data_IF_942347585059
#
_entry.id   IF_942347585059
#
_cell.length_a   1.000
_cell.length_b   1.000
_cell.length_c   1.000
_cell.angle_alpha   90.00
_cell.angle_beta   90.00
_cell.angle_gamma   90.00
#
_symmetry.space_group_name_H-M   'P 1'
#
loop_
_entity.id
_entity.type
_entity.pdbx_description
1 polymer ?
#
# COMPACT_ATOMS: atom_id res chain seq x y z
N UNK A 1 25.65 0.82 -6.32
CA UNK A 1 24.42 1.98 -6.72
C UNK A 1 25.08 3.08 -5.02
N UNK A 2 24.62 4.19 -5.58
CA UNK A 2 24.88 5.22 -4.52
C UNK A 2 23.42 5.91 -4.53
N UNK A 3 22.53 5.46 -3.65
CA UNK A 3 21.14 6.54 -3.40
C UNK A 3 20.85 7.53 -3.21
N UNK A 4 22.00 8.66 -2.87
CA UNK A 4 21.40 10.24 -2.35
C UNK A 4 23.10 10.34 -3.05
N UNK A 5 22.95 11.86 -4.04
CA UNK A 5 24.09 12.89 -4.43
C UNK A 5 24.20 14.28 -3.96
N UNK A 6 22.64 14.64 -3.20
CA UNK A 6 22.75 16.15 -3.40
C UNK A 6 21.76 16.27 -2.01
N UNK A 7 21.79 16.92 -1.49
CA UNK A 7 20.81 17.15 -0.16
C UNK A 7 21.22 16.39 0.95
N UNK A 8 22.01 16.25 1.08
CA UNK A 8 22.62 15.34 2.16
C UNK A 8 23.08 15.61 3.67
N UNK A 9 22.20 15.38 4.62
CA UNK A 9 22.46 15.58 5.96
C UNK A 9 23.99 15.55 6.52
N UNK A 10 23.79 16.36 7.04
CA UNK A 10 25.39 16.65 7.78
C UNK A 10 26.11 15.38 8.38
N UNK A 11 24.77 14.43 9.36
CA UNK A 11 25.28 13.75 10.21
C UNK A 11 24.90 12.38 9.53
N UNK A 12 24.37 12.10 8.37
CA UNK A 12 23.82 11.46 7.29
C UNK A 12 24.98 9.89 6.78
N UNK A 13 24.51 8.65 7.05
CA UNK A 13 25.31 7.71 6.53
C UNK A 13 25.60 7.51 5.19
N UNK A 14 27.21 7.13 4.42
CA UNK A 14 26.56 7.35 2.75
C UNK A 14 26.80 5.64 2.83
N UNK A 15 25.77 5.20 2.15
CA UNK A 15 26.02 3.72 1.50
C UNK A 15 26.19 3.69 0.00
N UNK A 16 26.67 2.09 -0.12
CA UNK A 16 26.69 1.46 -1.49
C UNK A 16 26.44 0.32 -1.51
N UNK A 17 25.40 0.29 -2.22
CA UNK A 17 25.04 -1.44 -2.69
C UNK A 17 25.99 -2.20 -3.83
N UNK A 18 26.23 -3.01 -3.52
CA UNK A 18 26.69 -4.10 -4.27
C UNK A 18 25.91 -5.26 -5.01
N UNK A 19 26.24 -5.43 -6.24
CA UNK A 19 25.17 -6.21 -7.04
C UNK A 19 25.68 -7.74 -6.85
N UNK A 20 26.75 -8.26 -5.77
CA UNK A 20 27.29 -9.71 -5.20
C UNK A 20 27.63 -9.96 -4.02
N UNK A 21 27.38 -10.11 -3.49
CA UNK A 21 27.93 -10.40 -2.23
C UNK A 21 29.63 -10.65 -1.54
N UNK A 22 29.69 -9.62 -0.71
CA UNK A 22 31.17 -9.10 -0.39
C UNK A 22 31.76 -9.88 0.70
N UNK A 23 33.50 -9.95 0.81
CA UNK A 23 33.63 -10.23 2.08
C UNK A 23 33.66 -9.56 2.77
N UNK A 24 33.00 -9.70 3.89
CA UNK A 24 33.08 -8.49 5.18
C UNK A 24 34.14 -8.08 5.95
N UNK A 25 35.46 -9.03 5.77
CA UNK A 25 37.02 -8.20 6.41
C UNK A 25 37.45 -7.36 4.78
N UNK A 26 36.96 -7.55 3.94
CA UNK A 26 37.91 -6.82 2.38
C UNK A 26 36.57 -4.89 2.50
N UNK A 27 35.68 -5.21 3.37
CA UNK A 27 34.99 -3.91 3.30
C UNK A 27 35.60 -3.38 4.70
N UNK A 28 36.14 -1.75 4.31
CA UNK A 28 36.35 -1.43 6.10
C UNK A 28 37.09 -0.01 5.49
N UNK A 29 37.37 0.77 6.23
CA UNK A 29 38.14 2.08 6.33
C UNK A 29 39.00 2.46 5.56
N UNK A 30 40.35 1.00 5.16
CA UNK A 30 40.97 1.10 4.17
C UNK A 30 40.44 0.87 2.54
N UNK A 31 39.23 0.47 2.33
CA UNK A 31 38.49 -0.04 1.29
C UNK A 31 37.33 0.89 0.94
N UNK A 32 36.77 1.53 2.05
CA UNK A 32 35.34 2.80 1.53
C UNK A 32 35.88 3.99 2.25
N UNK A 33 36.85 4.73 1.33
CA UNK A 33 37.11 6.02 1.74
C UNK A 33 36.51 7.01 1.28
N UNK A 34 36.32 8.06 2.36
CA UNK A 34 35.92 9.59 1.86
C UNK A 34 37.02 10.56 2.42
N UNK A 35 37.82 11.10 1.51
CA UNK A 35 39.05 11.69 1.89
C UNK A 35 38.85 12.69 3.04
N UNK A 36 40.07 13.16 3.73
CA UNK A 36 39.64 13.99 4.73
C UNK A 36 38.50 13.74 5.62
N UNK A 37 37.84 12.66 5.83
CA UNK A 37 36.84 12.65 6.69
C UNK A 37 37.39 10.83 7.66
N UNK A 38 37.19 11.06 9.06
CA UNK A 38 36.97 10.09 9.93
C UNK A 38 36.00 9.59 10.11
N UNK A 39 35.78 8.09 9.92
CA UNK A 39 34.90 7.53 9.94
C UNK A 39 34.90 6.32 9.93
N UNK A 40 33.47 5.42 10.15
CA UNK A 40 33.81 3.74 10.58
C UNK A 40 32.94 3.21 9.31
N UNK A 41 33.56 1.81 9.08
CA UNK A 41 32.41 0.96 8.01
C UNK A 41 31.70 -0.09 8.50
N UNK A 42 30.73 -0.21 7.84
CA UNK A 42 29.80 -1.36 7.82
C UNK A 42 29.67 -2.04 6.88
N UNK A 43 29.48 -3.34 6.84
CA UNK A 43 28.89 -3.82 5.66
C UNK A 43 27.40 -4.86 6.40
N UNK A 44 26.65 -4.71 5.94
CA UNK A 44 25.08 -5.85 5.83
C UNK A 44 25.38 -7.28 4.67
N UNK A 45 25.56 -8.04 5.19
CA UNK A 45 25.85 -8.95 4.26
C UNK A 45 24.46 -9.70 3.71
N UNK A 46 23.37 -9.37 4.50
CA UNK A 46 22.24 -9.33 4.02
C UNK A 46 21.73 -8.88 3.11
N UNK A 47 22.17 -7.49 2.78
CA UNK A 47 21.43 -6.76 1.78
C UNK A 47 22.49 -6.57 0.76
N UNK A 48 23.78 -6.64 1.02
CA UNK A 48 25.01 -6.64 0.55
C UNK A 48 25.13 -4.83 0.43
N UNK A 49 25.05 -4.21 1.39
CA UNK A 49 24.65 -2.43 1.59
C UNK A 49 26.35 -2.49 2.37
N UNK A 50 27.38 -1.68 1.90
CA UNK A 50 28.40 -1.41 3.17
C UNK A 50 27.92 0.23 3.11
N UNK A 51 27.98 0.85 4.16
CA UNK A 51 28.07 1.94 5.02
C UNK A 51 29.20 2.66 5.36
N UNK A 52 29.84 3.92 5.31
CA UNK A 52 30.72 4.90 5.80
C UNK A 52 30.13 5.60 6.74
N UNK A 53 30.14 5.94 7.87
CA UNK A 53 29.50 6.75 9.04
C UNK A 53 30.70 7.80 9.67
N UNK A 54 30.46 8.76 9.27
CA UNK A 54 31.67 10.11 9.89
C UNK A 54 32.04 10.12 11.29
N UNK A 55 32.70 9.96 12.20
CA UNK A 55 32.88 10.50 13.22
C UNK A 55 32.07 12.05 13.88
N UNK A 56 32.35 12.64 12.97
CA UNK A 56 31.91 13.95 12.99
C UNK A 56 31.05 14.42 12.02
N UNK A 57 30.29 15.21 12.44
CA UNK A 57 29.91 15.72 11.11
C UNK A 57 30.04 16.25 9.83
N UNK A 58 29.82 15.65 8.68
CA UNK A 58 30.49 16.74 7.46
C UNK A 58 29.99 18.08 7.38
N UNK A 59 31.04 18.60 6.71
CA UNK A 59 31.22 20.36 6.45
C UNK A 59 30.08 20.41 5.79
N UNK A 60 28.96 21.46 6.01
CA UNK A 60 28.12 22.10 5.51
C UNK A 60 28.37 22.73 4.20
N UNK A 61 27.18 22.33 2.86
CA UNK A 61 27.26 22.86 1.70
C UNK A 61 28.91 22.45 1.30
N UNK A 62 28.96 21.47 1.29
CA UNK A 62 30.48 20.71 1.14
C UNK A 62 30.34 19.90 -0.05
N UNK A 63 31.63 19.49 -0.52
CA UNK A 63 31.63 18.43 -1.70
C UNK A 63 32.40 17.56 -1.33
N UNK A 64 32.07 16.38 -1.09
CA UNK A 64 32.69 15.47 -0.78
C UNK A 64 32.65 14.67 -1.72
N UNK A 65 34.28 13.58 -1.99
CA UNK A 65 34.08 12.37 -2.81
C UNK A 65 34.51 11.19 -2.47
N UNK A 66 33.81 10.61 -2.56
CA UNK A 66 33.89 8.60 -1.88
C UNK A 66 34.88 7.88 -3.12
N UNK A 67 34.89 6.74 -2.49
CA UNK A 67 36.12 5.69 -3.29
C UNK A 67 35.78 4.63 -2.44
N UNK A 68 35.43 3.06 -3.13
CA UNK A 68 35.20 1.97 -3.22
C UNK A 68 36.60 1.58 -3.95
N UNK A 69 37.63 1.16 -2.80
CA UNK A 69 38.94 0.74 -3.59
C UNK A 69 39.04 -0.92 -4.32
N UNK A 70 39.67 -1.23 -5.23
CA UNK A 70 39.95 -2.35 -5.51
C UNK A 70 40.78 -3.50 -4.40
N UNK A 71 40.60 -2.82 -3.11
CA UNK A 71 40.67 -3.53 -2.61
C UNK A 71 39.71 -4.52 -1.99
N UNK A 72 38.58 -4.22 -1.93
CA UNK A 72 36.90 -4.67 -1.52
C UNK A 72 37.13 -5.67 -2.63
N UNK A 73 36.59 -7.04 -2.09
CA UNK A 73 36.55 -8.18 -2.36
C UNK A 73 34.81 -9.03 -2.21
N UNK A 74 34.96 -9.65 -3.37
CA UNK A 74 33.67 -10.80 -3.15
C UNK A 74 34.08 -11.85 -2.31
N UNK A 75 33.05 -12.98 -2.21
CA UNK A 75 33.08 -13.79 -1.17
C UNK A 75 34.31 -14.97 -1.77
N UNK A 76 34.90 -15.20 -2.82
CA UNK A 76 35.22 -15.64 -3.72
C UNK A 76 36.92 -14.96 -3.75
N UNK A 77 37.20 -14.02 -3.00
CA UNK A 77 38.37 -13.44 -3.36
C UNK A 77 38.59 -12.38 -4.37
N UNK A 78 37.80 -12.47 -4.87
CA UNK A 78 37.76 -11.56 -5.88
C UNK A 78 37.60 -10.07 -6.40
N UNK A 79 38.87 -8.88 -6.20
CA UNK A 79 38.57 -7.81 -6.18
C UNK A 79 37.91 -7.13 -7.52
N UNK A 80 37.27 -5.99 -6.64
CA UNK A 80 36.34 -4.80 -7.85
C UNK A 80 37.26 -4.63 -9.12
N UNK A 81 36.99 -4.45 -10.23
CA UNK A 81 37.90 -4.31 -11.53
C UNK A 81 38.52 -3.18 -11.50
N UNK A 82 37.84 -2.26 -10.54
CA UNK A 82 38.36 -1.07 -11.08
C UNK A 82 37.47 -0.25 -9.71
N UNK A 83 38.60 0.79 -9.11
CA UNK A 83 37.73 2.16 -8.06
C UNK A 83 36.23 2.42 -8.26
N UNK A 84 35.21 2.21 -7.42
CA UNK A 84 33.74 2.65 -7.60
C UNK A 84 33.86 4.67 -7.11
N UNK A 85 34.39 4.70 -7.96
CA UNK A 85 33.75 6.63 -7.12
C UNK A 85 32.67 7.37 -7.18
N UNK A 86 32.78 7.68 -6.56
CA UNK A 86 31.50 8.72 -6.18
C UNK A 86 31.49 10.32 -5.70
N UNK A 87 30.00 10.74 -5.66
CA UNK A 87 30.79 12.54 -4.87
C UNK A 87 29.14 12.82 -4.05
N UNK A 88 29.19 13.44 -3.13
CA UNK A 88 27.40 13.65 -2.60
C UNK A 88 28.01 15.39 -2.10
N UNK A 89 27.10 15.89 -2.12
CA UNK A 89 26.80 17.40 -1.70
C UNK A 89 25.92 17.33 -0.19
N UNK A 90 26.33 18.18 0.86
CA UNK A 90 25.79 18.36 1.85
C UNK A 90 25.27 19.58 2.23
N UNK A 91 24.12 19.30 2.93
CA UNK A 91 23.24 20.71 3.02
C UNK A 91 23.25 21.72 4.16
N UNK A 92 23.29 22.46 4.61
CA UNK A 92 23.31 22.95 5.63
C UNK A 92 23.16 22.66 6.90
N UNK A 93 22.11 21.59 6.97
CA UNK A 93 21.44 21.12 8.48
C UNK A 93 21.62 19.82 8.72
N UNK A 94 21.65 19.09 9.67
CA UNK A 94 21.66 17.31 10.45
C UNK A 94 20.46 17.25 9.60
N UNK A 95 20.13 16.10 9.49
CA UNK A 95 18.77 15.11 9.45
C UNK A 95 18.76 15.13 11.33
N UNK A 96 16.93 15.39 11.55
CA UNK A 96 16.25 15.55 12.33
C UNK A 96 15.26 15.03 11.90
N UNK A 97 14.64 14.74 11.07
CA UNK A 97 13.31 14.26 10.83
C UNK A 97 12.97 12.83 10.93
N UNK A 98 12.22 12.56 11.50
CA UNK A 98 11.97 11.07 12.19
C UNK A 98 11.67 9.99 10.73
N UNK A 99 11.97 9.17 10.40
CA UNK A 99 11.12 8.27 9.51
C UNK A 99 10.16 7.87 9.80
N UNK A 100 8.91 7.11 9.00
CA UNK A 100 7.69 6.52 9.73
C UNK A 100 7.83 6.06 8.09
N UNK A 101 6.31 4.65 8.35
CA UNK A 101 5.99 3.89 7.43
C UNK A 101 4.94 4.32 6.44
N UNK A 102 5.17 4.68 5.19
CA UNK A 102 4.61 5.04 4.44
C UNK A 102 3.38 4.27 3.30
N UNK A 103 3.84 2.84 3.63
CA UNK A 103 2.96 1.95 3.09
C UNK A 103 3.34 0.54 3.72
N UNK A 104 2.10 -0.51 3.81
CA UNK A 104 2.43 -1.53 3.29
C UNK A 104 1.90 -2.35 1.91
N UNK A 105 2.35 -3.88 2.10
CA UNK A 105 1.84 -4.59 1.00
C UNK A 105 -0.09 -5.19 1.14
N UNK A 106 -0.11 -5.32 2.51
CA UNK A 106 -1.32 -5.24 3.37
C UNK A 106 -2.15 -3.88 3.67
N UNK A 107 -3.35 -4.11 3.35
CA UNK A 107 -4.54 -3.24 4.72
C UNK A 107 -4.82 -3.40 5.78
N UNK A 108 -4.91 -2.03 6.61
CA UNK A 108 -5.22 -2.10 8.04
C UNK A 108 -6.57 -3.14 8.38
N UNK A 109 -6.28 -4.48 9.31
CA UNK A 109 -7.10 -5.15 9.69
C UNK A 109 -7.16 -6.35 8.14
N UNK A 110 -6.19 -6.63 7.67
CA UNK A 110 -6.68 -7.20 6.40
C UNK A 110 -7.10 -8.88 6.89
N UNK A 111 -8.24 -9.48 6.13
CA UNK A 111 -8.41 -10.90 6.73
C UNK A 111 -8.56 -11.47 5.37
N UNK A 112 -8.21 -12.95 5.26
CA UNK A 112 -7.98 -13.95 4.74
C UNK A 112 -6.58 -13.86 3.68
N UNK A 113 -5.66 -13.48 4.68
CA UNK A 113 -3.95 -12.95 3.76
C UNK A 113 -3.67 -14.76 3.80
N UNK A 114 -2.78 -14.98 3.23
CA UNK A 114 -2.13 -16.37 2.74
C UNK A 114 -1.48 -16.61 3.69
N UNK A 115 -1.31 -17.89 4.23
CA UNK A 115 -0.61 -18.12 5.45
C UNK A 115 1.24 -18.19 5.05
N UNK A 116 1.43 -17.88 4.06
CA UNK A 116 3.05 -18.08 3.71
C UNK A 116 3.25 -16.04 2.94
N UNK A 117 2.31 -15.30 3.29
CA UNK A 117 2.15 -13.93 3.24
C UNK A 117 3.77 -13.77 3.43
N UNK A 118 4.50 -13.16 2.29
CA UNK A 118 5.61 -11.93 2.94
C UNK A 118 5.07 -10.63 3.55
N UNK A 119 5.77 -9.89 4.21
CA UNK A 119 5.05 -8.50 4.90
C UNK A 119 5.84 -7.79 3.94
N UNK A 120 5.76 -6.80 3.11
CA UNK A 120 6.54 -5.64 2.98
C UNK A 120 6.20 -4.12 3.60
N UNK A 121 6.94 -3.32 3.96
CA UNK A 121 6.84 -2.42 4.61
C UNK A 121 8.06 -1.24 4.17
N UNK A 122 6.98 0.06 3.18
CA UNK A 122 7.69 1.07 2.73
C UNK A 122 7.99 1.96 3.74
N UNK A 123 8.83 2.71 3.33
CA UNK A 123 9.67 3.92 4.03
C UNK A 123 9.23 5.13 3.68
N UNK A 124 9.27 6.39 4.24
CA UNK A 124 9.48 7.85 3.23
C UNK A 124 10.69 8.37 3.22
N UNK A 125 11.60 7.51 4.08
CA UNK A 125 12.92 7.82 2.96
C UNK A 125 13.98 6.80 3.75
N UNK A 126 15.22 6.57 3.00
CA UNK A 126 16.24 5.31 3.29
C UNK A 126 16.56 5.04 5.00
N UNK A 127 16.15 4.12 5.30
CA UNK A 127 16.72 3.25 6.63
C UNK A 127 18.07 2.93 6.40
N UNK A 128 18.49 2.96 8.06
CA UNK A 128 20.26 2.32 8.02
C UNK A 128 19.61 0.79 8.20
N UNK A 129 20.35 0.07 7.02
CA UNK A 129 19.89 -1.49 6.85
C UNK A 129 20.17 -2.55 7.92
N UNK A 130 21.22 -1.76 8.84
CA UNK A 130 21.36 -2.76 9.84
C UNK A 130 20.95 -2.82 10.81
N UNK A 131 19.68 -1.79 11.42
CA UNK A 131 18.60 -1.10 12.16
C UNK A 131 17.90 -2.20 11.50
N UNK A 132 17.12 -2.43 10.42
CA UNK A 132 15.98 -3.09 9.61
C UNK A 132 15.94 -4.66 10.28
N UNK A 133 15.67 -5.20 11.23
CA UNK A 133 16.33 -6.51 11.68
C UNK A 133 15.06 -7.24 12.38
N UNK A 134 15.24 -8.92 12.58
CA UNK A 134 14.00 -9.09 13.31
C UNK A 134 13.81 -9.03 14.41
N UNK A 135 14.56 -7.86 15.22
CA UNK A 135 14.18 -7.37 16.61
C UNK A 135 13.44 -6.17 16.37
N UNK A 136 13.48 -5.51 15.41
CA UNK A 136 12.81 -4.19 14.99
C UNK A 136 11.79 -4.19 13.84
N UNK A 137 12.03 -5.09 12.96
CA UNK A 137 10.94 -5.47 12.06
C UNK A 137 10.08 -6.98 12.31
N UNK A 138 9.25 -7.17 12.85
CA UNK A 138 8.81 -8.46 12.84
C UNK A 138 7.34 -8.47 13.07
N UNK A 139 6.86 -9.77 12.96
CA UNK A 139 5.49 -10.23 13.15
C UNK A 139 5.39 -10.67 14.82
N UNK A 140 4.64 -10.60 15.87
CA UNK A 140 5.08 -10.55 16.95
C UNK A 140 4.56 -12.68 17.35
N UNK A 141 5.24 -13.41 17.80
CA UNK A 141 5.34 -14.49 18.41
C UNK A 141 5.33 -15.59 16.74
N UNK A 142 6.40 -14.71 15.57
CA UNK A 142 6.57 -15.59 14.10
C UNK A 142 7.66 -15.21 14.19
N UNK A 143 8.68 -16.30 13.89
CA UNK A 143 9.97 -16.34 13.13
C UNK A 143 10.40 -16.20 11.67
N UNK A 144 11.25 -15.38 11.29
CA UNK A 144 11.30 -14.53 10.09
C UNK A 144 12.43 -14.56 9.66
N UNK A 145 12.99 -14.05 8.18
CA UNK A 145 14.30 -12.85 8.35
C UNK A 145 13.72 -11.74 7.21
N UNK A 146 14.52 -10.77 7.90
CA UNK A 146 13.70 -9.87 7.13
C UNK A 146 15.32 -9.03 6.39
N UNK A 147 14.81 -8.89 5.32
CA UNK A 147 15.59 -7.77 4.18
C UNK A 147 15.05 -6.52 3.91
N UNK A 148 16.25 -5.90 3.30
CA UNK A 148 15.71 -4.32 3.14
C UNK A 148 16.75 -4.28 1.92
N UNK A 149 15.56 -3.21 0.85
CA UNK A 149 15.75 -2.69 -0.50
C UNK A 149 15.96 -1.37 -0.29
N UNK A 150 17.58 -0.59 -0.41
CA UNK A 150 17.74 0.70 0.07
C UNK A 150 17.20 1.83 -1.19
N UNK A 151 17.15 0.87 -2.33
CA UNK A 151 16.47 1.49 -3.62
C UNK A 151 15.15 2.17 -3.71
N UNK A 152 13.90 1.07 -3.36
CA UNK A 152 13.01 0.97 -2.94
C UNK A 152 12.40 1.30 -1.39
N UNK A 153 13.50 1.72 -0.86
CA UNK A 153 12.94 1.84 1.11
C UNK A 153 12.13 0.62 1.42
N UNK A 154 12.32 -0.22 1.07
CA UNK A 154 11.38 -1.14 1.34
C UNK A 154 11.65 -2.70 2.19
N UNK A 155 11.35 -3.02 3.03
CA UNK A 155 12.11 -4.07 4.18
C UNK A 155 11.01 -5.01 3.85
N UNK A 156 11.47 -6.23 3.65
CA UNK A 156 10.41 -7.32 3.94
C UNK A 156 10.62 -8.46 4.61
N UNK A 157 9.66 -8.84 5.85
CA UNK A 157 9.48 -9.69 6.50
C UNK A 157 9.43 -11.13 5.89
N UNK A 158 9.98 -12.10 6.13
CA UNK A 158 9.37 -13.20 5.36
C UNK A 158 9.16 -14.39 6.58
N UNK A 159 8.48 -15.16 6.95
CA UNK A 159 7.85 -16.12 7.75
C UNK A 159 8.84 -17.26 7.30
N UNK A 160 9.83 -17.85 8.54
CA UNK A 160 10.24 -18.74 8.18
C UNK A 160 9.28 -19.82 7.84
N UNK A 161 7.78 -20.65 8.30
CA UNK A 161 7.11 -21.36 8.51
C UNK A 161 5.65 -20.80 8.28
N UNK A 162 5.12 -21.27 7.40
CA UNK A 162 3.30 -20.83 7.32
C UNK A 162 2.50 -20.72 8.51
N UNK A 163 2.21 -19.17 8.49
CA UNK A 163 1.31 -18.45 9.54
C UNK A 163 0.43 -19.90 10.09
N UNK A 164 0.01 -19.87 10.91
CA UNK A 164 -1.63 -20.27 11.49
C UNK A 164 -2.92 -20.12 10.68
N UNK A 165 -3.76 -21.34 10.16
CA UNK A 165 -4.87 -20.17 9.14
C UNK A 165 -5.48 -19.73 10.62
N UNK A 166 -7.05 -18.72 10.20
CA UNK A 166 -7.61 -18.37 10.99
C UNK A 166 -7.07 -17.50 12.39
N UNK A 167 -5.86 -16.81 12.25
CA UNK A 167 -5.24 -16.16 13.31
C UNK A 167 -4.56 -14.66 12.75
N UNK A 168 -5.09 -13.78 14.12
CA UNK A 168 -4.78 -12.51 13.70
C UNK A 168 -3.37 -12.31 14.12
N UNK A 169 -2.63 -11.87 13.44
CA UNK A 169 -0.90 -11.49 13.57
C UNK A 169 -1.09 -9.92 14.02
N UNK A 170 0.40 -9.51 14.55
CA UNK A 170 0.31 -7.96 14.36
C UNK A 170 1.87 -8.06 13.92
N UNK A 171 2.02 -6.98 13.12
CA UNK A 171 3.24 -6.44 12.22
C UNK A 171 3.61 -5.26 13.01
N UNK A 172 4.97 -5.09 13.89
CA UNK A 172 5.51 -4.09 14.21
C UNK A 172 6.84 -3.95 13.70
N UNK A 173 6.76 -2.27 13.41
CA UNK A 173 7.97 -1.85 12.79
C UNK A 173 8.69 -0.84 14.54
N UNK A 174 9.34 -1.09 15.68
CA UNK A 174 9.92 -0.55 16.48
C UNK A 174 10.86 1.09 16.18
N UNK A 175 10.70 1.54 17.27
CA UNK A 175 11.81 2.92 17.60
C UNK A 175 13.07 2.56 16.98
N UNK A 176 13.35 0.95 17.48
CA UNK A 176 15.21 0.90 16.94
C UNK A 176 15.39 1.18 15.55
N UNK A 177 14.76 0.65 14.65
CA UNK A 177 14.59 1.23 13.53
C UNK A 177 14.87 2.71 13.37
N UNK A 178 16.41 3.20 12.53
CA UNK A 178 16.84 4.42 12.19
C UNK A 178 16.60 4.78 10.73
N UNK A 179 16.54 6.05 10.83
CA UNK A 179 16.95 6.44 9.17
C UNK A 179 19.10 6.85 8.96
N UNK A 180 19.05 6.59 7.66
CA UNK A 180 20.66 6.94 7.39
C UNK A 180 21.18 8.36 8.18
N UNK A 181 20.38 9.37 9.10
CA UNK A 181 21.06 10.26 10.22
C UNK A 181 20.90 9.95 11.56
N UNK A 182 20.86 8.48 12.01
CA UNK A 182 20.26 7.96 12.84
C UNK A 182 19.01 8.44 13.87
N UNK A 183 17.97 8.96 13.07
CA UNK A 183 16.94 9.43 13.66
C UNK A 183 16.13 8.10 13.83
N UNK A 184 15.48 7.88 14.86
CA UNK A 184 14.55 6.64 15.14
C UNK A 184 13.15 6.87 14.36
N UNK A 185 12.53 5.71 13.79
CA UNK A 185 11.31 5.84 13.36
C UNK A 185 10.28 6.57 14.57
N UNK A 186 9.42 7.34 14.05
CA UNK A 186 8.78 7.70 15.01
C UNK A 186 7.14 8.27 14.16
N UNK A 187 6.09 7.60 14.98
CA UNK A 187 5.62 6.89 15.88
C UNK A 187 6.15 5.09 15.16
N UNK A 188 6.57 4.53 16.66
CA UNK A 188 6.55 3.07 16.26
C UNK A 188 5.36 2.29 15.15
N UNK A 189 5.26 1.94 14.47
CA UNK A 189 4.69 1.31 13.14
C UNK A 189 3.87 -0.32 13.74
N UNK A 190 2.33 0.21 14.21
CA UNK A 190 2.03 -1.36 14.48
C UNK A 190 0.39 -1.61 14.07
N UNK A 191 0.76 -2.71 13.02
CA UNK A 191 -0.78 -2.94 12.07
C UNK A 191 -1.28 -4.57 12.29
N UNK A 192 -2.19 -4.72 12.54
CA UNK A 192 -2.86 -6.39 12.54
C UNK A 192 -3.49 -6.41 11.15
N UNK A 193 -3.29 -7.89 10.93
CA UNK A 193 -3.70 -8.58 9.94
C UNK A 193 -4.30 -10.21 10.24
N UNK A 194 -5.28 -10.96 9.78
CA UNK A 194 -5.68 -12.06 9.79
C UNK A 194 -5.83 -13.22 8.82
N UNK A 195 -4.54 -14.38 8.96
CA UNK A 195 -4.82 -15.32 7.79
C UNK A 195 -6.09 -16.16 7.82
N UNK A 196 -5.96 -16.50 6.41
CA UNK A 196 -6.96 -17.36 5.70
C UNK A 196 -6.79 -19.19 6.15
N UNK A 197 -7.71 -20.20 5.99
CA UNK A 197 -8.61 -19.49 4.46
C UNK A 197 -9.93 -18.90 5.03
N UNK A 198 -10.84 -18.01 4.10
CA UNK A 198 -12.32 -17.36 4.69
C UNK A 198 -13.11 -18.55 4.02
N UNK A 199 -13.47 -19.14 5.31
CA UNK A 199 -14.75 -19.45 5.72
C UNK A 199 -15.82 -18.41 5.88
N UNK A 200 -16.63 -17.69 5.03
CA UNK A 200 -17.72 -16.76 5.24
C UNK A 200 -18.02 -15.97 4.95
N UNK A 201 -17.22 -14.65 4.30
CA UNK A 201 -17.25 -13.69 3.88
C UNK A 201 -16.60 -12.87 2.54
N UNK A 202 -15.94 -13.95 1.97
CA UNK A 202 -15.31 -12.85 0.83
C UNK A 202 -14.25 -12.35 1.14
N UNK A 203 -13.14 -12.04 -0.20
CA UNK A 203 -12.01 -11.64 0.27
C UNK A 203 -12.27 -9.76 0.54
N UNK A 204 -11.49 -9.46 1.19
CA UNK A 204 -11.30 -7.72 1.44
C UNK A 204 -11.32 -7.24 0.01
N UNK A 205 -11.68 -5.78 -0.21
CA UNK A 205 -11.51 -5.05 -1.41
C UNK A 205 -10.05 -4.53 -1.36
N UNK A 206 -9.92 -4.26 -2.88
CA UNK A 206 -8.30 -3.84 -3.16
C UNK A 206 -7.82 -2.42 -2.45
N UNK A 207 -6.95 -2.46 -2.05
CA UNK A 207 -6.18 -1.03 -1.38
C UNK A 207 -6.11 0.00 -2.33
N UNK A 208 -6.99 0.38 -3.20
CA UNK A 208 -6.85 1.65 -4.41
C UNK A 208 -7.76 2.85 -3.68
N UNK A 209 -8.74 2.69 -2.75
CA UNK A 209 -8.92 3.69 -2.19
C UNK A 209 -8.75 4.08 -1.01
N UNK A 210 -9.00 5.22 -0.13
CA UNK A 210 -9.46 6.88 -1.20
C UNK A 210 -7.94 7.33 -1.95
N UNK A 211 -6.92 6.73 -1.68
CA UNK A 211 -5.83 6.93 -2.46
C UNK A 211 -5.44 7.57 -4.40
N UNK A 212 -6.84 6.54 -4.68
CA UNK A 212 -6.79 6.82 -5.80
C UNK A 212 -7.63 8.20 -6.64
N UNK A 213 -8.20 8.71 -5.41
CA UNK A 213 -9.20 10.21 -5.11
C UNK A 213 -10.48 9.86 -6.23
N UNK A 214 -10.98 10.49 -7.07
CA UNK A 214 -11.94 10.96 -8.30
C UNK A 214 -11.71 10.40 -9.50
N UNK A 215 -10.33 9.56 -9.83
CA UNK A 215 -10.09 9.27 -10.88
C UNK A 215 -10.98 8.40 -11.88
N UNK A 216 -11.49 8.44 -13.05
CA UNK A 216 -12.06 7.30 -13.58
C UNK A 216 -11.37 6.63 -14.68
N UNK A 217 -10.32 7.80 -14.90
CA UNK A 217 -9.45 7.09 -16.16
C UNK A 217 -8.35 7.37 -15.81
N UNK A 218 -7.31 6.74 -16.04
CA UNK A 218 -5.96 6.62 -15.59
C UNK A 218 -4.90 6.28 -16.03
N UNK A 219 -3.77 6.80 -17.13
CA UNK A 219 -2.66 6.53 -17.97
C UNK A 219 -1.37 6.75 -17.46
N UNK A 220 -0.24 5.89 -17.88
CA UNK A 220 0.91 6.03 -17.76
C UNK A 220 1.61 7.10 -18.54
N UNK A 221 1.43 6.90 -19.90
CA UNK A 221 1.89 7.42 -20.97
C UNK A 221 0.93 8.03 -21.69
N UNK A 222 -0.40 7.90 -22.06
CA UNK A 222 -1.42 9.43 -22.85
C UNK A 222 -2.89 8.72 -22.68
N UNK A 223 -3.90 9.37 -22.58
CA UNK A 223 -5.06 9.65 -22.82
C UNK A 223 -5.76 9.88 -23.80
N UNK A 224 -6.23 8.75 -24.73
CA UNK A 224 -6.67 9.31 -26.31
C UNK A 224 -8.31 9.08 -26.19
N UNK A 225 -9.06 10.04 -26.69
CA UNK A 225 -10.40 9.85 -27.02
C UNK A 225 -10.54 10.23 -28.41
N UNK A 226 -11.62 9.28 -29.21
CA UNK A 226 -12.03 9.39 -30.56
C UNK A 226 -13.59 10.58 -30.81
N UNK A 227 -14.44 9.65 -30.43
CA UNK A 227 -15.80 10.04 -30.41
C UNK A 227 -16.31 10.73 -29.25
N UNK A 228 -17.86 10.89 -28.66
CA UNK A 228 -18.46 11.81 -27.55
C UNK A 228 -18.37 10.86 -26.43
N UNK A 229 -17.33 10.59 -26.33
CA UNK A 229 -17.32 9.36 -24.85
C UNK A 229 -17.78 10.79 -23.79
N UNK A 230 -18.31 10.39 -22.88
CA UNK A 230 -18.95 10.50 -21.38
C UNK A 230 -18.69 10.49 -20.40
N UNK A 231 -17.07 11.05 -19.32
CA UNK A 231 -16.62 10.30 -18.29
C UNK A 231 -17.06 11.07 -16.70
N UNK A 232 -17.80 10.69 -16.07
CA UNK A 232 -18.08 10.72 -14.60
C UNK A 232 -16.80 10.45 -13.31
N UNK A 233 -16.07 11.76 -13.35
CA UNK A 233 -15.33 11.55 -12.63
C UNK A 233 -13.55 11.87 -13.04
N UNK A 234 -12.41 12.03 -13.26
CA UNK A 234 -11.06 12.46 -13.35
C UNK A 234 -10.37 11.97 -14.35
N UNK A 235 -10.01 12.36 -15.36
CA UNK A 235 -9.34 11.70 -16.55
C UNK A 235 -7.54 12.64 -15.97
N UNK A 236 -6.92 10.65 -15.60
CA UNK A 236 -5.37 11.48 -15.48
C UNK A 236 -4.32 10.97 -16.32
N UNK A 237 -3.24 11.05 -16.53
CA UNK A 237 -1.52 11.04 -17.12
C UNK A 237 -0.87 11.84 -16.56
N UNK A 238 -0.06 10.48 -16.02
CA UNK A 238 1.87 10.51 -15.36
C UNK A 238 2.21 8.80 -15.19
N UNK A 239 3.85 9.33 -15.53
CA UNK A 239 4.37 10.51 -15.70
C UNK A 239 4.45 11.10 -17.28
N UNK A 240 3.15 10.41 -18.03
CA UNK A 240 3.19 11.16 -19.68
C UNK A 240 2.46 12.53 -19.22
N UNK A 241 1.95 12.87 -20.06
CA UNK A 241 1.47 14.69 -19.89
C UNK A 241 0.34 14.87 -21.02
N UNK A 242 0.21 13.88 -21.90
CA UNK A 242 -0.72 14.04 -22.88
C UNK A 242 -2.65 13.68 -22.72
N UNK A 243 -3.32 14.19 -22.64
CA UNK A 243 -4.83 14.02 -23.03
C UNK A 243 -5.16 14.72 -24.12
N UNK A 244 -6.02 14.17 -24.93
CA UNK A 244 -6.48 13.98 -25.95
C UNK A 244 -7.71 13.95 -26.35
N UNK A 245 -8.54 15.16 -27.06
CA UNK A 245 -9.48 14.18 -27.67
C UNK A 245 -10.68 15.03 -26.60
N UNK A 246 -10.69 15.71 -25.69
CA UNK A 246 -11.50 16.41 -24.85
C UNK A 246 -11.69 17.65 -25.08
N UNK A 247 -12.38 18.62 -25.77
CA UNK A 247 -13.48 17.33 -26.74
C UNK A 247 -12.96 16.88 -27.61
N UNK A 248 -13.84 16.00 -28.38
CA UNK A 248 -15.62 15.84 -28.48
C UNK A 248 -15.75 15.09 -27.09
N UNK A 249 -14.97 14.38 -26.43
CA UNK A 249 -15.32 13.67 -25.27
C UNK A 249 -15.59 14.97 -23.62
N UNK A 250 -16.41 14.43 -22.82
CA UNK A 250 -16.88 15.31 -21.83
C UNK A 250 -16.68 14.63 -20.66
N UNK A 251 -15.95 15.37 -19.69
CA UNK A 251 -16.19 15.03 -18.09
C UNK A 251 -17.44 15.83 -17.47
N UNK A 252 -18.28 15.15 -17.07
CA UNK A 252 -19.18 15.53 -16.28
C UNK A 252 -19.01 15.21 -14.65
N UNK A 253 -19.93 15.78 -13.99
CA UNK A 253 -19.90 15.70 -12.64
C UNK A 253 -18.99 16.18 -11.92
N UNK A 254 -18.19 17.69 -12.57
CA UNK A 254 -17.59 17.48 -12.32
C UNK A 254 -15.78 17.52 -12.54
N UNK A 255 -15.89 16.74 -12.62
CA UNK A 255 -14.29 15.52 -13.21
C UNK A 255 -13.30 16.79 -13.62
N UNK A 256 -12.29 16.27 -13.73
CA UNK A 256 -10.86 17.10 -13.66
C UNK A 256 -10.24 16.71 -14.98
N UNK A 257 -9.19 17.47 -15.70
CA UNK A 257 -8.12 16.81 -16.32
C UNK A 257 -6.41 17.05 -15.56
N UNK A 258 -5.85 15.81 -15.39
CA UNK A 258 -4.83 16.01 -14.64
C UNK A 258 -3.54 15.90 -15.49
N UNK A 259 -2.71 16.32 -15.99
CA UNK A 259 -1.32 16.15 -16.77
C UNK A 259 -0.17 16.29 -15.84
N UNK A 260 -0.09 15.27 -16.12
CA UNK A 260 1.46 15.42 -15.16
C UNK A 260 1.70 15.84 -13.87
N UNK A 261 0.77 16.09 -13.19
CA UNK A 261 0.59 16.96 -12.01
C UNK A 261 0.79 15.80 -10.85
N UNK A 262 0.79 16.58 -9.17
CA UNK A 262 0.89 15.97 -8.47
C UNK A 262 -0.30 14.87 -7.91
N UNK A 263 -1.52 15.09 -8.32
CA UNK A 263 -3.07 14.68 -8.76
C UNK A 263 -2.42 13.10 -9.13
N UNK A 264 -2.03 13.04 -10.19
CA UNK A 264 -2.03 12.27 -11.26
C UNK A 264 -1.23 11.22 -10.73
N UNK A 265 0.14 11.97 -10.05
CA UNK A 265 1.19 11.19 -9.77
C UNK A 265 0.78 10.43 -8.78
N UNK A 266 0.31 10.93 -7.54
CA UNK A 266 0.00 10.30 -6.32
C UNK A 266 -1.46 9.23 -6.45
N UNK A 267 -2.51 9.38 -7.62
CA UNK A 267 -3.14 8.24 -8.25
C UNK A 267 -2.34 7.15 -8.86
N UNK A 268 -1.13 7.71 -9.23
CA UNK A 268 -0.21 6.46 -9.77
C UNK A 268 0.35 5.71 -9.02
N UNK A 269 0.85 6.17 -8.02
CA UNK A 269 1.68 5.37 -6.73
C UNK A 269 0.29 4.75 -5.95
N UNK A 270 -0.69 5.01 -6.14
CA UNK A 270 -1.60 4.39 -5.63
C UNK A 270 -2.33 3.10 -6.41
N UNK A 271 -2.83 3.20 -7.68
CA UNK A 271 -2.82 2.11 -8.73
C UNK A 271 -1.44 0.97 -8.49
N UNK A 272 -0.27 1.75 -8.88
CA UNK A 272 1.01 0.68 -8.49
C UNK A 272 0.93 0.02 -7.09
N UNK A 273 0.30 0.20 -5.97
CA UNK A 273 0.00 -0.27 -4.86
C UNK A 273 -1.40 -1.40 -5.07
N UNK A 274 -2.56 -0.50 -5.55
CA UNK A 274 -3.46 -1.80 -5.85
C UNK A 274 -2.80 -2.85 -6.75
N UNK A 275 -2.56 -2.78 -8.10
CA UNK A 275 -2.04 -3.43 -8.68
C UNK A 275 -0.99 -4.90 -8.16
N UNK A 276 -0.45 -4.51 -7.02
CA UNK A 276 0.42 -5.29 -6.17
C UNK A 276 -0.48 -6.03 -5.05
N UNK A 277 -1.23 -5.36 -4.51
CA UNK A 277 -1.72 -6.04 -3.31
C UNK A 277 -3.29 -6.97 -4.40
N UNK A 278 -4.13 -6.77 -5.19
CA UNK A 278 -4.67 -7.33 -6.27
C UNK A 278 -3.89 -8.82 -6.78
N UNK A 279 -2.83 -8.37 -7.05
CA UNK A 279 -1.80 -9.48 -8.25
C UNK A 279 -1.78 -10.10 -6.53
N UNK A 280 -1.17 -10.03 -5.34
CA UNK A 280 -0.67 -11.16 -4.12
C UNK A 280 -2.00 -11.21 -3.67
N UNK A 281 -3.23 -11.54 -3.69
CA UNK A 281 -4.32 -11.81 -3.24
C UNK A 281 -4.29 -13.46 -3.20
N UNK A 282 -4.34 -14.39 -2.46
CA UNK A 282 -4.56 -15.48 -2.40
C UNK A 282 -5.30 -16.74 -2.61
N UNK A 283 -5.14 -17.98 -2.50
CA UNK A 283 -6.81 -18.72 -2.38
C UNK A 283 -7.36 -18.05 -3.18
N UNK A 284 -6.68 -17.79 -4.39
CA UNK A 284 -7.75 -17.39 -5.93
C UNK A 284 -8.38 -19.36 -6.59
N UNK A 285 -9.10 -18.88 -6.97
CA UNK A 285 -9.89 -20.30 -7.83
C UNK A 285 -9.28 -20.39 -9.18
N UNK A 286 -8.69 -21.33 -10.03
CA UNK A 286 -8.55 -20.96 -11.06
C UNK A 286 -9.31 -21.11 -12.13
N UNK A 287 -9.87 -19.94 -12.52
CA UNK A 287 -10.65 -19.82 -14.00
C UNK A 287 -9.72 -19.11 -15.33
N UNK A 288 -9.87 -19.92 -16.16
CA UNK A 288 -9.14 -19.41 -17.57
C UNK A 288 -9.85 -19.66 -18.52
N UNK A 289 -9.35 -19.17 -20.11
CA UNK A 289 -10.05 -19.01 -20.99
C UNK A 289 -11.02 -18.07 -21.19
N UNK A 290 -12.55 -18.49 -21.29
CA UNK A 290 -13.55 -17.65 -21.98
C UNK A 290 -14.42 -17.42 -20.07
N UNK A 291 -15.20 -16.64 -20.04
CA UNK A 291 -16.21 -16.89 -18.94
C UNK A 291 -17.37 -16.77 -19.17
N UNK A 292 -17.52 -17.08 -20.33
CA UNK A 292 -19.03 -17.21 -21.25
C UNK A 292 -20.25 -18.45 -20.17
N UNK A 293 -21.48 -17.21 -19.97
CA UNK A 293 -22.24 -18.65 -19.20
C UNK A 293 -21.53 -18.59 -17.76
N UNK A 294 -21.10 -18.34 -16.97
CA UNK A 294 -20.15 -18.32 -15.49
C UNK A 294 -21.35 -17.23 -14.73
N UNK A 295 -21.63 -18.13 -13.76
CA UNK A 295 -22.15 -17.47 -12.68
C UNK A 295 -20.79 -17.72 -11.36
N UNK A 296 -20.51 -16.85 -11.29
CA UNK A 296 -19.34 -16.34 -10.10
C UNK A 296 -19.46 -15.72 -8.96
N UNK A 297 -19.27 -16.35 -7.46
CA UNK A 297 -19.31 -15.89 -6.23
C UNK A 297 -18.56 -15.24 -6.03
N UNK A 298 -18.54 -14.37 -4.71
CA UNK A 298 -17.27 -13.00 -4.47
C UNK A 298 -16.13 -14.17 -4.22
N UNK A 299 -15.29 -14.00 -4.68
CA UNK A 299 -13.79 -14.19 -4.66
C UNK A 299 -12.71 -13.90 -4.95
N UNK A 300 -11.39 -14.97 -4.76
CA UNK A 300 -10.70 -14.55 -5.97
C UNK A 300 -10.43 -15.65 -6.89
N UNK A 301 -9.98 -15.12 -8.27
CA UNK A 301 -9.83 -16.16 -9.33
C UNK A 301 -8.64 -15.42 -10.05
N UNK A 302 -8.27 -17.12 -10.48
CA UNK A 302 -6.71 -17.19 -11.10
C UNK A 302 -7.04 -17.22 -12.66
N UNK A 303 -6.18 -16.88 -13.48
CA UNK A 303 -6.05 -17.04 -14.98
C UNK A 303 -4.34 -16.83 -15.09
N UNK A 304 -3.32 -17.83 -14.98
CA UNK A 304 -1.87 -17.83 -15.98
C UNK A 304 -1.72 -17.41 -17.14
N UNK A 305 -3.19 -17.25 -18.07
CA UNK A 305 -3.09 -16.99 -19.18
C UNK A 305 -4.50 -15.73 -19.45
N UNK A 306 -4.63 -15.46 -20.76
CA UNK A 306 -5.33 -14.62 -21.23
C UNK A 306 -7.01 -14.96 -20.39
N UNK A 307 -7.84 -14.02 -20.19
CA UNK A 307 -9.04 -14.05 -19.94
C UNK A 307 -10.15 -13.24 -20.86
N UNK A 308 -11.05 -13.70 -21.01
CA UNK A 308 -11.47 -13.46 -22.29
C UNK A 308 -13.59 -14.12 -21.67
N UNK A 309 -14.24 -12.82 -22.16
CA UNK A 309 -15.65 -12.59 -21.85
C UNK A 309 -16.28 -12.17 -23.40
N UNK A 310 -16.54 -13.53 -24.03
CA UNK A 310 -17.22 -13.43 -25.51
C UNK A 310 -18.73 -13.11 -25.40
N UNK A 311 -19.87 -13.16 -24.03
CA UNK A 311 -20.78 -12.93 -23.65
C UNK A 311 -20.80 -13.14 -22.30
N UNK A 312 -22.03 -12.99 -21.39
CA UNK A 312 -22.69 -12.77 -20.57
C UNK A 312 -21.78 -13.29 -19.14
N UNK A 313 -21.18 -12.73 -18.15
CA UNK A 313 -20.55 -13.34 -17.05
C UNK A 313 -21.18 -12.77 -15.77
N UNK A 314 -21.89 -13.80 -15.02
CA UNK A 314 -22.48 -13.29 -13.68
C UNK A 314 -21.66 -13.20 -12.48
N UNK A 315 -21.71 -11.96 -12.20
CA UNK A 315 -21.23 -12.07 -10.43
C UNK A 315 -22.39 -11.51 -9.54
N UNK A 316 -22.31 -12.79 -8.71
CA UNK A 316 -23.61 -13.10 -8.12
C UNK A 316 -23.16 -12.49 -6.58
N UNK A 317 -23.58 -11.81 -5.67
CA UNK A 317 -22.82 -11.38 -4.33
C UNK A 317 -23.73 -12.54 -3.35
N UNK A 318 -24.65 -13.11 -3.65
CA UNK A 318 -25.78 -13.63 -3.00
C UNK A 318 -26.33 -13.87 -1.89
N UNK A 319 -26.35 -12.05 -2.18
CA UNK A 319 -27.43 -11.21 -1.32
C UNK A 319 -26.32 -10.59 -0.34
N UNK A 320 -25.11 -10.36 -0.26
CA UNK A 320 -24.09 -9.69 0.28
C UNK A 320 -23.51 -8.60 -0.32
N UNK A 321 -23.97 -7.07 -0.15
CA UNK A 321 -23.59 -6.09 -0.87
C UNK A 321 -22.04 -5.66 -0.61
N UNK A 322 -21.72 -6.33 -0.03
CA UNK A 322 -19.88 -6.23 0.52
C UNK A 322 -19.46 -7.01 -0.36
N UNK A 323 -20.15 -7.90 -0.73
CA UNK A 323 -19.14 -9.17 -1.96
C UNK A 323 -17.61 -8.91 -3.01
N UNK A 324 -16.94 -9.26 -2.60
CA UNK A 324 -15.78 -8.60 -3.25
C UNK A 324 -15.05 -9.73 -4.57
N UNK A 325 -14.91 -9.27 -6.04
CA UNK A 325 -14.55 -10.35 -6.87
C UNK A 325 -12.88 -9.70 -7.47
N UNK A 326 -11.69 -10.67 -7.24
CA UNK A 326 -10.89 -10.12 -7.90
C UNK A 326 -10.35 -11.21 -8.84
N UNK A 327 -10.35 -10.51 -9.88
CA UNK A 327 -9.70 -11.68 -11.20
C UNK A 327 -8.08 -11.29 -11.37
N UNK A 328 -7.13 -12.12 -11.16
CA UNK A 328 -5.59 -12.31 -11.41
C UNK A 328 -5.61 -12.82 -12.52
N UNK A 329 -5.07 -11.94 -14.10
CA UNK A 329 -5.03 -12.37 -15.30
C UNK A 329 -3.69 -12.14 -15.52
N UNK A 330 -3.05 -13.30 -15.62
CA UNK A 330 -1.55 -13.64 -16.20
C UNK A 330 -1.05 -12.28 -17.23
N UNK A 331 -2.05 -12.38 -18.40
CA UNK A 331 -1.76 -11.93 -19.83
C UNK A 331 -2.52 -10.88 -20.07
N UNK A 332 -3.59 -11.08 -20.94
CA UNK A 332 -4.65 -10.11 -21.48
C UNK A 332 -5.87 -10.52 -20.99
N UNK A 333 -6.71 -9.31 -21.17
CA UNK A 333 -8.18 -9.26 -20.95
C UNK A 333 -8.61 -9.04 -22.27
N UNK A 334 -9.77 -9.65 -22.40
CA UNK A 334 -10.89 -9.19 -23.76
C UNK A 334 -11.90 -9.86 -23.74
N UNK A 335 -12.90 -8.31 -24.01
CA UNK A 335 -14.12 -8.66 -24.43
C UNK A 335 -14.81 -8.71 -25.74
N UNK A 336 -15.89 -9.27 -25.76
CA UNK A 336 -16.10 -9.36 -27.65
C UNK A 336 -17.58 -8.21 -27.82
N UNK A 337 -17.54 -7.96 -28.97
CA UNK A 337 -18.99 -7.04 -29.09
C UNK A 337 -20.38 -6.95 -28.37
N UNK A 338 -20.71 -6.13 -27.77
CA UNK A 338 -22.02 -6.43 -27.44
C UNK A 338 -22.11 -7.71 -25.71
N UNK A 339 -20.92 -8.05 -25.29
CA UNK A 339 -20.69 -8.74 -23.97
C UNK A 339 -21.24 -7.97 -22.40
N UNK A 340 -21.26 -8.50 -21.66
CA UNK A 340 -21.91 -8.30 -20.53
C UNK A 340 -21.41 -9.03 -19.32
N UNK A 341 -20.96 -8.13 -18.33
CA UNK A 341 -20.22 -8.57 -17.37
C UNK A 341 -21.61 -7.74 -15.93
N UNK A 342 -22.48 -8.91 -15.83
CA UNK A 342 -23.86 -8.65 -15.09
C UNK A 342 -23.83 -8.80 -13.75
N UNK A 343 -23.90 -7.92 -12.78
CA UNK A 343 -24.12 -7.99 -10.92
C UNK A 343 -25.76 -8.69 -11.08
N UNK A 344 -25.27 -9.36 -9.89
CA UNK A 344 -26.62 -9.74 -9.43
C UNK A 344 -26.47 -9.82 -7.76
N UNK A 345 -27.76 -10.17 -7.27
CA UNK A 345 -28.51 -10.09 -5.79
C UNK A 345 -27.01 -9.21 -4.89
N UNK A 346 -27.18 -8.02 -5.52
CA UNK A 346 -26.78 -6.86 -4.30
C UNK A 346 -25.13 -6.54 -4.99
N UNK A 347 -24.38 -7.20 -5.70
CA UNK A 347 -23.17 -6.77 -6.52
C UNK A 347 -22.79 -5.53 -6.98
N UNK A 348 -21.82 -4.92 -6.68
CA UNK A 348 -21.50 -3.12 -6.95
C UNK A 348 -20.42 -3.26 -7.95
N UNK A 349 -20.02 -3.01 -8.69
CA UNK A 349 -19.12 -2.57 -9.84
C UNK A 349 -17.93 -2.22 -8.92
N UNK A 350 -18.14 -1.45 -7.82
CA UNK A 350 -17.15 -0.59 -7.41
C UNK A 350 -16.02 -1.85 -6.66
N UNK A 351 -16.59 -2.91 -6.16
CA UNK A 351 -16.52 -4.28 -5.33
C UNK A 351 -15.07 -5.23 -6.59
N UNK A 352 -15.65 -4.96 -7.97
CA UNK A 352 -15.13 -5.96 -9.05
C UNK A 352 -13.78 -5.22 -9.24
N UNK A 353 -13.01 -6.15 -8.94
CA UNK A 353 -11.15 -5.61 -9.49
C UNK A 353 -10.72 -6.60 -10.46
N UNK A 354 -9.89 -6.49 -11.63
CA UNK A 354 -9.25 -6.86 -12.28
C UNK A 354 -8.12 -6.45 -12.76
N UNK A 355 -7.33 -7.55 -11.96
CA UNK A 355 -5.31 -7.31 -11.80
C UNK A 355 -5.30 -8.16 -13.26
N UNK A 356 -4.53 -7.26 -14.28
CA UNK A 356 -4.43 -7.69 -15.66
C UNK A 356 -2.60 -7.52 -16.09
N UNK A 357 -2.06 -8.62 -16.21
CA UNK A 357 -0.92 -8.97 -16.69
C UNK A 357 -0.26 -7.81 -17.48
N UNK A 358 -1.01 -7.84 -18.73
CA UNK A 358 -0.58 -7.35 -19.56
C UNK A 358 -1.41 -6.09 -20.21
N UNK A 359 -2.43 -6.36 -20.94
CA UNK A 359 -3.36 -4.90 -21.58
C UNK A 359 -4.62 -5.57 -21.42
N UNK A 360 -5.92 -4.72 -21.08
CA UNK A 360 -7.24 -4.63 -21.77
C UNK A 360 -7.91 -4.41 -23.12
N UNK A 361 -8.42 -4.93 -23.76
CA UNK A 361 -9.10 -4.58 -24.38
C UNK A 361 -10.68 -4.90 -24.71
N UNK A 362 -11.91 -3.75 -24.32
CA UNK A 362 -12.88 -4.03 -24.19
C UNK A 362 -13.78 -4.05 -25.48
N UNK A 363 -14.27 -4.67 -25.85
CA UNK A 363 -15.02 -5.27 -27.41
C UNK A 363 -16.32 -4.20 -27.42
N UNK A 364 -17.04 -3.85 -29.06
CA UNK A 364 -17.89 -2.16 -28.56
C UNK A 364 -19.36 -2.65 -28.35
N UNK A 365 -19.55 -2.08 -27.72
CA UNK A 365 -20.76 -2.36 -27.15
C UNK A 365 -21.45 -3.04 -26.12
N UNK A 366 -19.79 -3.52 -25.45
CA UNK A 366 -19.87 -4.48 -24.65
C UNK A 366 -20.16 -3.21 -23.15
N UNK A 367 -21.43 -3.98 -22.30
CA UNK A 367 -21.17 -3.25 -20.51
C UNK A 367 -20.28 -3.79 -19.91
N UNK A 368 -19.03 -3.72 -19.33
CA UNK A 368 -18.22 -3.97 -18.26
C UNK A 368 -18.83 -3.43 -16.92
N UNK A 369 -17.87 -3.97 -16.02
CA UNK A 369 -18.18 -3.60 -14.60
C UNK A 369 -16.79 -4.01 -13.85
N UNK A 370 -16.36 -2.71 -12.85
CA UNK A 370 -15.40 -3.16 -11.99
C UNK A 370 -14.14 -1.90 -12.57
N UNK A 371 -13.18 -2.29 -11.38
CA UNK A 371 -12.02 -1.60 -11.48
C UNK A 371 -10.76 -2.03 -12.64
N UNK A 372 -10.64 -2.19 -13.17
CA UNK A 372 -9.70 -2.42 -14.21
C UNK A 372 -8.21 -1.69 -13.99
N UNK A 373 -7.09 -3.21 -13.51
CA UNK A 373 -5.82 -2.35 -12.95
C UNK A 373 -4.74 -3.27 -14.19
N UNK A 374 -4.46 -2.49 -15.48
CA UNK A 374 -3.58 -2.70 -16.17
C UNK A 374 -2.28 -2.60 -16.21
N UNK A 375 -1.72 -3.55 -16.07
CA UNK A 375 0.03 -3.27 -16.00
C UNK A 375 0.46 -2.45 -17.41
N UNK A 376 0.37 -2.54 -18.55
CA UNK A 376 0.16 -2.11 -19.55
C UNK A 376 -0.50 -0.84 -20.10
N UNK A 377 -1.73 -1.07 -21.40
CA UNK A 377 -2.47 -0.40 -21.52
C UNK A 377 -3.86 -0.89 -22.01
N UNK A 378 -5.27 -0.17 -21.97
CA UNK A 378 -6.47 0.05 -22.12
C UNK A 378 -6.99 0.29 -23.20
N UNK A 379 -7.17 -0.17 -24.28
CA UNK A 379 -8.44 -0.01 -24.93
C UNK A 379 -9.69 -0.01 -24.91
N UNK A 380 -10.63 0.88 -24.48
CA UNK A 380 -11.94 0.79 -24.88
C UNK A 380 -12.94 1.03 -26.43
N UNK A 381 -12.86 0.11 -26.91
CA UNK A 381 -13.76 0.73 -28.40
C UNK A 381 -15.40 1.21 -28.47
N UNK A 382 -15.56 1.51 -29.50
CA UNK A 382 -17.02 2.10 -29.72
C UNK A 382 -17.72 1.56 -28.88
N UNK A 383 -18.58 2.68 -28.28
CA UNK A 383 -20.10 2.51 -27.61
C UNK A 383 -19.87 1.77 -26.28
N UNK A 384 -19.08 1.39 -25.32
CA UNK A 384 -18.57 0.74 -24.06
C UNK A 384 -19.21 1.58 -23.12
N UNK A 385 -19.69 0.74 -22.52
CA UNK A 385 -20.34 1.33 -21.13
C UNK A 385 -19.76 0.33 -19.83
N UNK A 386 -18.79 1.45 -19.25
CA UNK A 386 -18.00 0.87 -18.60
C UNK A 386 -18.61 1.48 -16.81
N UNK A 387 -18.93 0.79 -15.82
CA UNK A 387 -19.49 1.41 -14.91
C UNK A 387 -17.97 0.75 -14.36
N UNK A 388 -17.44 1.70 -13.39
CA UNK A 388 -16.06 1.68 -12.78
C UNK A 388 -14.87 2.08 -13.27
N UNK A 389 -13.71 1.60 -13.34
CA UNK A 389 -12.13 2.45 -13.84
C UNK A 389 -11.64 1.88 -14.78
N UNK A 390 -10.70 2.50 -15.60
CA UNK A 390 -9.78 2.26 -16.41
C UNK A 390 -8.46 3.06 -15.87
N UNK A 391 -7.51 2.02 -15.23
CA UNK A 391 -6.41 2.36 -14.38
C UNK A 391 -5.23 1.57 -15.03
N UNK A 392 -4.35 2.34 -16.04
CA UNK A 392 -3.35 1.81 -17.28
C UNK A 392 -2.04 2.52 -15.93
N UNK A 393 -1.27 1.44 -16.14
CA UNK A 393 0.08 1.70 -14.82
C UNK A 393 1.20 2.10 -15.87
N UNK A 394 1.82 1.56 -16.95
CA UNK A 394 1.95 2.16 -18.20
C UNK A 394 2.11 2.69 -19.07
N UNK A 395 1.44 2.01 -19.87
CA UNK A 395 0.98 2.31 -20.98
C UNK A 395 -0.55 3.50 -21.40
N UNK A 396 -1.23 3.68 -22.22
CA UNK A 396 -2.14 4.60 -22.79
C UNK A 396 -4.12 3.85 -22.40
N UNK A 397 -4.22 4.72 -22.27
CA UNK A 397 -5.53 4.53 -22.46
C UNK A 397 -6.40 5.22 -23.51
N UNK A 398 -7.19 4.46 -24.29
CA UNK A 398 -7.60 4.51 -25.47
C UNK A 398 -9.48 4.62 -25.57
N UNK A 399 -10.31 5.35 -25.86
CA UNK A 399 -11.42 5.73 -25.85
C UNK A 399 -12.43 6.14 -27.03
N UNK A 400 -13.30 5.61 -27.33
CA UNK A 400 -13.88 6.28 -28.97
C UNK A 400 -15.79 6.05 -27.73
N UNK A 401 -16.12 7.09 -27.91
CA UNK A 401 -17.66 6.70 -27.77
C UNK A 401 -18.23 6.14 -26.40
N UNK A 402 -17.67 6.33 -25.79
CA UNK A 402 -18.01 5.48 -24.28
C UNK A 402 -18.29 6.36 -23.31
N UNK A 403 -19.26 5.53 -22.10
CA UNK A 403 -19.87 6.12 -20.98
C UNK A 403 -19.58 4.96 -19.89
N UNK A 404 -18.44 6.08 -18.96
CA UNK A 404 -17.57 6.03 -17.89
C UNK A 404 -18.03 6.71 -16.77
N UNK A 405 -18.93 5.21 -16.22
CA UNK A 405 -19.29 5.65 -14.68
C UNK A 405 -18.24 5.29 -13.67
N UNK A 406 -18.28 6.30 -13.34
CA UNK A 406 -16.54 6.39 -12.20
C UNK A 406 -17.36 5.46 -10.92
N UNK A 407 -16.09 4.92 -10.06
CA UNK A 407 -16.65 4.68 -8.71
C UNK A 407 -17.02 5.96 -7.65
N UNK A 408 -17.74 6.20 -6.77
CA UNK A 408 -17.70 7.80 -5.87
C UNK A 408 -17.07 7.08 -5.04
N UNK A 409 -15.89 8.22 -4.67
CA UNK A 409 -15.29 8.00 -3.57
C UNK A 409 -16.07 8.15 -2.42
N UNK A 410 -15.37 6.49 -1.37
CA UNK A 410 -15.76 6.66 -0.16
C UNK A 410 -15.46 7.81 0.67
N UNK A 411 -15.72 8.87 0.83
CA UNK A 411 -15.82 9.47 2.37
C UNK A 411 -14.57 8.56 3.08
N UNK A 412 -13.47 8.93 3.41
CA UNK A 412 -13.03 8.04 4.62
C UNK A 412 -14.16 8.72 5.87
N UNK A 413 -13.92 7.41 6.39
CA UNK A 413 -14.94 7.47 7.61
C UNK A 413 -14.59 8.17 8.66
N UNK A 414 -14.48 9.60 9.30
CA UNK A 414 -14.04 10.37 10.03
C UNK A 414 -13.42 9.71 11.24
N UNK A 415 -11.73 10.17 10.79
CA UNK A 415 -10.90 9.47 11.51
C UNK A 415 -11.09 9.43 12.88
N UNK A 416 -11.48 8.40 13.29
CA UNK A 416 -11.45 7.87 14.77
C UNK A 416 -10.06 8.26 15.37
N UNK A 417 -9.72 9.60 16.15
CA UNK A 417 -8.56 10.47 16.40
C UNK A 417 -7.98 9.15 17.52
N UNK A 418 -7.12 8.49 17.23
CA UNK A 418 -5.92 7.61 18.34
C UNK A 418 -5.90 8.72 19.62
N UNK A 419 -6.67 8.74 20.08
CA UNK A 419 -6.33 8.81 21.59
C UNK A 419 -5.27 7.93 22.19
N UNK A 420 -3.70 8.50 22.17
CA UNK A 420 -2.80 7.52 22.24
C UNK A 420 -2.94 6.68 23.61
N UNK A 421 -2.81 5.72 24.11
CA UNK A 421 -2.97 4.41 24.91
C UNK A 421 -2.53 5.40 26.20
N UNK A 422 -3.29 5.79 27.21
CA UNK A 422 -2.52 6.53 28.23
C UNK A 422 -4.04 6.58 28.80
N UNK A 423 -4.52 5.71 29.28
CA UNK A 423 -5.47 5.19 29.82
C UNK A 423 -4.61 5.22 31.65
N UNK A 424 -4.48 6.68 32.06
CA UNK A 424 -5.13 7.53 33.16
C UNK A 424 -6.20 6.42 33.90
N UNK A 425 -5.87 5.37 34.70
CA UNK A 425 -7.08 4.49 35.66
C UNK A 425 -7.40 5.37 36.63
N UNK A 426 -8.40 6.55 36.63
CA UNK A 426 -9.00 7.40 37.63
C UNK A 426 -9.89 6.71 38.56
N UNK A 427 -9.72 5.55 39.24
CA UNK A 427 -10.27 5.37 40.12
C UNK A 427 -10.80 5.88 41.03
N UNK A 428 -12.52 6.23 40.78
CA UNK A 428 -13.37 7.33 41.75
C UNK A 428 -13.87 5.98 42.39
N UNK A 429 -13.18 6.66 44.09
CA UNK A 429 -13.71 6.20 45.26
C UNK A 429 -14.98 6.85 45.27
N UNK A 430 -16.33 6.16 45.02
CA UNK A 430 -17.38 6.62 45.51
C UNK A 430 -17.94 6.46 46.81
N UNK A 431 -17.69 7.34 47.61
CA UNK A 431 -17.92 7.24 49.28
C UNK A 431 -19.26 7.63 49.43
N UNK A 432 -20.39 5.96 49.80
CA UNK A 432 -21.30 6.43 50.21
C UNK A 432 -21.32 6.59 52.02
N UNK A 433 -21.60 7.73 52.56
CA UNK A 433 -21.97 7.76 53.85
C UNK A 433 -23.21 6.46 54.25
N UNK A 434 -22.98 6.48 55.34
CA UNK A 434 -23.47 5.58 56.65
C UNK A 434 -24.66 4.88 56.01
N UNK A 435 -24.45 3.51 56.44
CA UNK A 435 -25.44 2.26 56.52
C UNK A 435 -25.71 1.20 55.97
N UNK A 436 -25.30 0.00 56.94
CA UNK A 436 -25.22 -1.11 56.97
C UNK A 436 -24.12 -2.44 56.01
N UNK A 437 -23.25 -2.98 57.39
CA UNK A 437 -22.30 -3.57 56.81
C UNK A 437 -23.10 -4.88 56.18
N UNK A 438 -22.96 -5.33 54.68
CA UNK A 438 -23.87 -6.60 53.91
C UNK A 438 -23.56 -6.79 52.19
N UNK A 439 -23.68 -5.03 51.76
CA UNK A 439 -23.97 -5.34 50.00
C UNK A 439 -23.25 -5.20 49.06
N UNK A 440 -22.54 -6.26 48.63
CA UNK A 440 -22.08 -6.38 47.35
C UNK A 440 -21.99 -5.06 46.53
N UNK A 441 -21.58 -4.07 45.68
CA UNK A 441 -22.14 -3.51 44.33
C UNK A 441 -21.20 -4.26 43.40
N UNK A 442 -22.07 -5.01 42.18
CA UNK A 442 -21.08 -4.92 41.08
C UNK A 442 -21.08 -3.61 40.52
N UNK A 443 -19.39 -3.99 40.59
CA UNK A 443 -19.11 -2.92 39.25
C UNK A 443 -19.98 -2.72 37.93
N UNK A 444 -20.28 -1.80 37.78
CA UNK A 444 -20.77 -1.66 36.43
C UNK A 444 -19.97 -0.54 35.31
N UNK A 445 -19.11 -1.05 34.06
CA UNK A 445 -18.36 -0.17 33.33
C UNK A 445 -19.25 0.86 32.46
N UNK A 446 -19.21 1.91 32.87
CA UNK A 446 -19.81 3.09 31.98
C UNK A 446 -19.08 3.48 31.06
N UNK A 447 -19.91 3.05 29.41
CA UNK A 447 -19.36 3.81 28.41
C UNK A 447 -19.84 5.07 28.21
N UNK A 448 -19.05 6.18 28.38
CA UNK A 448 -19.65 7.72 28.27
C UNK A 448 -18.73 8.17 26.88
N UNK A 449 -19.64 8.75 26.23
CA UNK A 449 -18.65 9.09 24.80
C UNK A 449 -19.21 10.91 25.27
N UNK A 450 -18.11 11.84 25.14
CA UNK A 450 -17.76 13.29 25.55
C UNK A 450 -18.12 13.84 23.71
N UNK A 451 -18.61 14.67 23.37
CA UNK A 451 -18.17 15.46 22.11
C UNK A 451 -17.61 16.64 22.84
N UNK A 452 -16.61 17.39 22.48
CA UNK A 452 -15.97 18.44 22.32
C UNK A 452 -16.44 19.61 22.13
N UNK A 453 -17.07 20.50 22.56
CA UNK A 453 -17.72 21.86 22.36
C UNK A 453 -16.98 22.29 23.24
N UNK A 454 -16.02 23.89 22.40
CA UNK A 454 -15.47 24.87 23.02
C UNK A 454 -15.38 25.31 24.32
N UNK A 455 -15.14 25.85 25.60
CA UNK A 455 -15.23 26.30 26.27
C UNK A 455 -15.78 25.79 27.93
N UNK A 456 -14.47 25.01 28.14
CA UNK A 456 -14.05 24.86 30.07
C UNK A 456 -15.12 24.30 30.77
N UNK A 457 -16.22 23.80 30.05
CA UNK A 457 -17.51 23.57 31.30
C UNK A 457 -18.27 21.71 30.57
N UNK A 458 -17.51 21.25 31.64
CA UNK A 458 -18.49 19.38 31.29
C UNK A 458 -19.12 19.10 31.72
N UNK A 459 -20.78 19.04 31.17
CA UNK A 459 -21.85 18.76 31.72
C UNK A 459 -22.04 17.48 31.61
N UNK A 460 -22.37 16.31 32.40
CA UNK A 460 -22.81 15.15 32.41
C UNK A 460 -24.47 15.15 32.24
N UNK A 461 -25.01 14.30 31.14
CA UNK A 461 -26.13 14.07 31.58
C UNK A 461 -26.28 12.26 31.48
N UNK A 462 -26.63 11.57 32.00
CA UNK A 462 -27.17 10.33 32.56
C UNK A 462 -28.75 9.86 31.98
N UNK A 463 -28.85 9.35 31.13
CA UNK A 463 -29.87 8.67 30.85
C UNK A 463 -29.78 7.08 30.99
N UNK A 464 -30.66 6.75 32.19
CA UNK A 464 -30.80 5.54 32.80
C UNK A 464 -31.50 4.62 31.59
N UNK A 465 -31.11 3.89 30.99
CA UNK A 465 -32.21 2.89 30.36
C UNK A 465 -32.65 1.66 31.18
N UNK A 466 -33.68 1.85 32.29
CA UNK A 466 -34.38 0.72 32.52
C UNK A 466 -35.30 -0.20 31.91
N UNK A 467 -34.66 -1.60 31.39
CA UNK A 467 -35.52 -2.53 30.57
C UNK A 467 -35.73 -3.66 31.48
N UNK A 468 -36.77 -4.15 32.37
CA UNK A 468 -36.54 -5.39 32.99
C UNK A 468 -38.29 -5.26 33.09
N UNK A 469 -38.41 -7.01 32.50
CA UNK A 469 -39.60 -6.79 32.38
C UNK A 469 -39.81 -7.62 33.74
N UNK A 470 -40.83 -7.14 34.61
CA UNK A 470 -41.08 -8.09 35.57
C UNK A 470 -42.76 -8.43 35.63
N UNK A 471 -43.25 -9.67 35.03
CA UNK A 471 -44.79 -9.69 34.84
C UNK A 471 -45.27 -10.47 36.37
N UNK A 472 -46.44 -10.01 37.16
CA UNK A 472 -46.68 -10.07 38.11
C UNK A 472 -48.06 -9.73 38.17
N UNK A 473 -48.72 -11.02 37.89
CA UNK A 473 -50.73 -11.55 37.89
C UNK A 473 -50.46 -12.97 38.00
#
# INVERSE_FOLDING_TARGET
>A
MVPQSNGVGTNREIAVLFSKAMDPASINTSTFLVPGVVGTVTYDATNMIAAFKSSANYATNTAYYASITVGAKDTSGTPLAAPFNFSFITRATSDTSAPYVAATNLAVGATCVPLSQKIDVTFDEQMNSLTINPGTFFIKGVTGAVTYDVLTQTATFAPSASLAANTTYTITVTTGAQDMGGVPLSPQFVQTFTTGPCQGSGPLPVALCPNIGNFSVLAGSTVTNTGTSTITGDVGVSPGSSVTGFPPGQLVGGGTIHSADGAAAQAQTALASAYVDAAGRSGGTPEAGDLVGKTLTAGVYTSSSSLAISGDVTLDAQGNPNAIFIFQIGSTLTTASGSHVVLANGAKACNVFWQVGSSATLGTNSVFKGNILALASITITTGVNLEGRALARTGAVTLDTNVITGCPVRKALPNTRYIGAGALIASAHIWAGSGNPGARVPQVPILGYGIAGGENSFRWRVRASQTAKTTFS
#
